data_IF_754726844530
#
_entry.id   IF_754726844530
#
_cell.length_a   1.000
_cell.length_b   1.000
_cell.length_c   1.000
_cell.angle_alpha   90.00
_cell.angle_beta   90.00
_cell.angle_gamma   90.00
#
_symmetry.space_group_name_H-M   'P 1'
#
loop_
_entity.id
_entity.type
_entity.pdbx_description
1 polymer ?
#
# COMPACT_ATOMS: atom_id res chain seq x y z
N UNK A 1 -8.66 -16.21 -22.63
CA UNK A 1 -8.03 -16.02 -21.52
C UNK A 1 -8.78 -15.89 -19.78
N UNK A 2 -8.54 -17.38 -19.34
CA UNK A 2 -9.49 -17.36 -18.09
C UNK A 2 -9.28 -16.49 -16.93
N UNK A 3 -10.70 -16.47 -16.89
CA UNK A 3 -10.36 -15.10 -15.90
C UNK A 3 -9.77 -15.43 -14.24
N UNK A 4 -9.68 -16.44 -13.99
CA UNK A 4 -9.20 -17.08 -12.76
C UNK A 4 -7.38 -16.19 -12.89
N UNK A 5 -6.57 -16.73 -14.25
CA UNK A 5 -5.46 -16.25 -13.98
C UNK A 5 -4.89 -14.19 -14.05
N UNK A 6 -6.34 -13.82 -14.90
CA UNK A 6 -6.28 -12.18 -14.61
C UNK A 6 -6.11 -11.75 -13.22
N UNK A 7 -7.37 -12.64 -12.27
CA UNK A 7 -7.35 -12.40 -11.33
C UNK A 7 -6.07 -12.36 -10.27
N UNK A 8 -5.63 -13.51 -10.63
CA UNK A 8 -4.29 -14.00 -9.82
C UNK A 8 -2.75 -12.55 -10.12
N UNK A 9 -2.64 -11.96 -11.32
CA UNK A 9 -1.78 -11.66 -11.69
C UNK A 9 -2.37 -9.91 -11.16
N UNK A 10 -3.80 -9.78 -11.30
CA UNK A 10 -4.13 -8.45 -10.61
C UNK A 10 -3.70 -8.55 -9.27
N UNK A 11 -4.30 -9.72 -8.08
CA UNK A 11 -3.57 -9.55 -6.46
C UNK A 11 -1.79 -9.95 -6.24
N UNK A 12 -1.68 -10.24 -7.30
CA UNK A 12 0.60 -10.29 -7.30
C UNK A 12 0.44 -8.19 -7.54
N UNK A 13 -0.02 -7.75 -8.41
CA UNK A 13 0.28 -6.51 -8.61
C UNK A 13 -0.22 -5.30 -8.03
N UNK A 14 -1.16 -5.96 -6.65
CA UNK A 14 -2.59 -5.08 -6.34
C UNK A 14 -1.62 -4.28 -5.26
N UNK A 15 -0.88 -4.67 -4.20
CA UNK A 15 0.90 -4.36 -3.93
C UNK A 15 1.34 -3.41 -3.92
N UNK A 16 1.96 -3.37 -4.99
CA UNK A 16 2.56 -2.21 -6.06
C UNK A 16 1.28 -1.02 -6.06
N UNK A 17 0.49 -1.16 -6.59
CA UNK A 17 -0.66 -0.57 -7.14
C UNK A 17 -1.15 0.50 -5.95
N UNK A 18 -1.67 -0.20 -4.63
CA UNK A 18 -1.99 0.37 -3.64
C UNK A 18 -0.50 0.95 -3.01
N UNK A 19 0.56 0.78 -3.02
CA UNK A 19 1.75 1.72 -2.77
C UNK A 19 1.52 2.95 -3.89
N UNK A 20 1.49 2.63 -4.64
CA UNK A 20 1.82 4.10 -5.63
C UNK A 20 0.90 4.95 -5.89
N UNK A 21 -0.44 4.45 -5.26
CA UNK A 21 -1.82 4.96 -5.07
C UNK A 21 -1.47 6.23 -3.83
N UNK A 22 -1.13 5.31 -2.73
CA UNK A 22 -0.33 5.56 -1.26
C UNK A 22 0.45 6.96 -1.65
N UNK A 23 1.75 6.49 -2.39
CA UNK A 23 2.76 7.39 -2.98
C UNK A 23 2.07 9.21 -3.38
N UNK A 24 1.31 8.63 -4.15
CA UNK A 24 1.02 9.99 -5.29
C UNK A 24 0.14 10.57 -4.33
N UNK A 25 -0.72 10.16 -3.55
CA UNK A 25 -1.71 10.95 -2.56
C UNK A 25 -1.14 11.49 -1.79
N UNK A 26 -0.04 11.08 -0.99
CA UNK A 26 1.08 11.62 0.09
C UNK A 26 1.56 13.02 -0.72
N UNK A 27 2.14 12.48 -1.75
CA UNK A 27 3.09 13.62 -2.47
C UNK A 27 2.25 14.71 -3.06
N UNK A 28 1.11 14.40 -3.76
CA UNK A 28 0.12 15.59 -4.39
C UNK A 28 -0.16 16.30 -3.32
N UNK A 29 -0.99 15.50 -2.43
CA UNK A 29 -1.32 16.42 -1.40
C UNK A 29 -0.47 17.59 -0.39
N UNK A 30 0.75 16.98 -0.33
CA UNK A 30 1.84 17.54 0.09
C UNK A 30 2.39 18.72 -0.37
N UNK A 31 2.29 18.63 -2.04
CA UNK A 31 3.17 19.88 -3.09
C UNK A 31 1.67 20.36 -3.59
N UNK A 32 0.23 20.16 -3.03
CA UNK A 32 -0.48 21.31 -3.26
C UNK A 32 -0.41 21.64 -2.38
N UNK A 33 -0.57 21.29 -0.76
CA UNK A 33 -0.98 22.43 -0.05
C UNK A 33 0.49 22.82 0.24
N UNK A 34 1.97 22.82 0.01
CA UNK A 34 2.92 23.85 0.14
C UNK A 34 2.48 24.93 -0.85
N UNK A 35 1.82 24.28 -1.87
CA UNK A 35 1.59 25.29 -3.17
C UNK A 35 0.52 26.70 -2.46
N UNK A 36 -0.53 26.35 -2.14
CA UNK A 36 -1.57 26.91 -1.41
C UNK A 36 -1.46 27.73 -0.35
N UNK A 37 0.12 27.91 0.39
CA UNK A 37 0.15 28.51 1.83
C UNK A 37 -0.95 27.87 2.73
N UNK A 38 -1.58 27.01 2.68
CA UNK A 38 -2.52 26.48 3.28
C UNK A 38 -1.78 25.31 4.48
N UNK A 39 -0.54 25.15 4.18
CA UNK A 39 0.24 24.04 5.04
C UNK A 39 0.48 24.70 6.15
N UNK A 40 0.37 26.28 7.34
CA UNK A 40 0.09 26.79 8.37
C UNK A 40 -1.27 26.43 8.74
N UNK A 41 -2.31 25.92 8.32
CA UNK A 41 -3.64 25.79 9.06
C UNK A 41 -3.69 24.54 9.57
N UNK A 42 -3.51 24.81 10.71
CA UNK A 42 -3.45 23.83 11.39
C UNK A 42 -5.05 23.28 12.40
N UNK A 43 -5.43 22.37 11.77
CA UNK A 43 -6.97 22.05 12.17
C UNK A 43 -7.05 21.24 13.65
N UNK A 44 -7.21 21.48 14.80
CA UNK A 44 -7.23 20.65 15.89
C UNK A 44 -5.70 20.80 16.40
N UNK A 45 -4.71 22.17 16.09
CA UNK A 45 -3.24 21.93 16.68
C UNK A 45 -2.80 21.12 15.94
N UNK A 46 -3.04 20.15 15.05
CA UNK A 46 -2.41 19.00 14.48
C UNK A 46 -2.40 19.50 12.83
N UNK A 47 -1.43 19.52 12.52
CA UNK A 47 -1.24 20.04 10.81
C UNK A 47 -1.84 18.75 9.89
N UNK A 48 -2.87 19.54 8.60
CA UNK A 48 -3.98 18.52 8.16
C UNK A 48 -2.68 17.32 7.32
N UNK A 49 -1.94 17.99 7.24
CA UNK A 49 -0.64 17.17 6.30
C UNK A 49 -0.37 16.14 7.12
N UNK A 50 -0.04 15.94 8.09
CA UNK A 50 0.50 15.00 8.83
C UNK A 50 -0.80 13.91 9.43
N UNK A 51 -2.18 14.55 9.35
CA UNK A 51 -3.17 13.79 9.44
C UNK A 51 -3.12 13.04 8.47
N UNK A 52 -3.57 13.52 7.28
CA UNK A 52 -3.58 13.01 6.29
C UNK A 52 -2.80 12.11 5.55
N UNK A 53 -1.34 12.30 5.66
CA UNK A 53 -0.36 11.03 5.82
C UNK A 53 -0.73 9.86 6.40
N UNK A 54 -1.37 10.29 7.86
CA UNK A 54 -1.37 8.48 8.90
C UNK A 54 -2.64 8.30 8.28
N UNK A 55 -3.72 8.73 8.05
CA UNK A 55 -5.15 8.47 7.81
C UNK A 55 -5.13 7.21 6.52
N UNK A 56 -4.05 7.92 5.08
CA UNK A 56 -4.08 7.46 3.86
C UNK A 56 -2.73 5.86 3.83
N UNK A 57 -1.83 6.36 5.32
CA UNK A 57 -0.55 5.34 5.64
C UNK A 57 -1.40 3.63 6.27
N UNK A 58 -2.15 4.25 6.90
CA UNK A 58 -2.84 3.03 7.96
C UNK A 58 -3.88 2.58 7.10
N UNK A 59 -4.55 3.34 5.69
CA UNK A 59 -5.12 2.55 5.31
C UNK A 59 -5.01 2.10 3.59
N UNK A 60 -3.98 2.04 3.06
CA UNK A 60 -2.93 1.27 2.74
C UNK A 60 -2.28 0.56 3.32
N UNK A 61 -1.87 0.43 4.69
CA UNK A 61 -1.08 -0.98 5.38
C UNK A 61 -2.70 -1.72 5.73
N UNK A 62 -3.56 -1.19 5.84
CA UNK A 62 -4.62 -2.20 6.62
C UNK A 62 -5.02 -2.75 5.01
N UNK A 63 -5.25 -2.30 3.88
CA UNK A 63 -5.50 -2.71 2.62
C UNK A 63 -4.36 -3.85 1.53
N UNK A 64 -3.13 -3.46 2.27
CA UNK A 64 -1.90 -4.40 2.13
C UNK A 64 -2.14 -5.28 2.21
N UNK A 65 -2.29 -5.57 4.27
CA UNK A 65 -2.41 -6.56 5.09
C UNK A 65 -3.53 -7.41 5.21
N UNK A 66 -5.03 -7.07 4.40
CA UNK A 66 -5.98 -7.46 3.71
C UNK A 66 -5.59 -8.59 2.85
N UNK A 67 -4.92 -7.88 1.70
CA UNK A 67 -4.40 -8.50 0.40
C UNK A 67 -3.23 -10.05 0.64
N UNK A 68 -1.98 -9.13 1.85
CA UNK A 68 -1.49 -10.66 2.09
C UNK A 68 -2.20 -11.27 3.11
N UNK A 69 -3.16 -10.95 3.65
CA UNK A 69 -3.60 -12.32 4.51
C UNK A 69 -4.36 -13.48 3.63
N UNK A 70 -5.37 -12.60 2.60
CA UNK A 70 -5.89 -13.21 1.29
C UNK A 70 -5.11 -14.52 0.95
N UNK A 71 -3.75 -13.48 0.39
CA UNK A 71 -2.91 -13.89 -0.40
C UNK A 71 -2.31 -15.59 0.48
N UNK A 72 -1.72 -15.53 1.71
CA UNK A 72 -1.54 -16.66 2.77
C UNK A 72 -2.79 -17.59 2.71
N UNK A 73 -3.57 -17.26 2.77
CA UNK A 73 -5.34 -18.12 3.20
C UNK A 73 -5.02 -18.80 2.01
N UNK A 74 -4.83 -18.59 0.28
CA UNK A 74 -5.09 -18.87 -0.60
C UNK A 74 -3.87 -19.64 -0.70
N UNK A 75 -2.78 -19.30 -0.42
CA UNK A 75 -1.37 -20.49 -0.53
C UNK A 75 -1.64 -21.33 0.19
N UNK A 76 -2.13 -21.46 1.34
CA UNK A 76 -2.36 -22.60 2.17
C UNK A 76 -3.30 -23.81 1.45
N UNK A 77 -4.12 -22.79 1.25
CA UNK A 77 -5.22 -23.76 0.30
C UNK A 77 -4.92 -24.44 -0.68
N UNK A 78 -4.24 -24.12 -1.45
CA UNK A 78 -3.35 -24.27 -2.70
C UNK A 78 -2.29 -25.52 -2.65
N UNK A 79 -1.46 -25.07 -1.00
CA UNK A 79 -0.86 -26.26 -0.92
C UNK A 79 -1.62 -27.68 -0.26
N UNK A 80 -2.44 -27.80 0.29
CA UNK A 80 -3.15 -28.77 1.04
C UNK A 80 -4.05 -29.43 -0.43
N UNK A 81 -4.28 -29.18 -1.50
CA UNK A 81 -4.64 -29.57 -3.18
C UNK A 81 -3.48 -29.64 -4.48
N UNK A 82 -4.01 -30.41 -5.04
CA UNK A 82 -3.23 -30.49 -6.47
C UNK A 82 -3.40 -29.71 -7.40
N UNK A 83 -2.90 -28.15 -6.75
CA UNK A 83 -2.51 -27.51 -7.02
C UNK A 83 -1.16 -27.22 -8.03
N UNK A 84 -1.45 -26.61 -9.81
CA UNK A 84 -0.58 -26.73 -10.82
C UNK A 84 0.38 -25.45 -9.96
N UNK A 85 1.66 -26.25 -10.32
CA UNK A 85 2.91 -25.82 -9.79
C UNK A 85 3.46 -23.94 -10.29
N UNK A 86 2.62 -23.72 -11.12
CA UNK A 86 2.08 -22.24 -11.68
C UNK A 86 1.62 -21.46 -10.96
N UNK A 87 0.13 -22.03 -9.98
CA UNK A 87 -0.59 -21.62 -8.99
C UNK A 87 0.06 -20.78 -7.77
N UNK A 88 1.03 -21.93 -7.54
CA UNK A 88 2.11 -21.65 -6.33
C UNK A 88 2.67 -20.68 -5.90
N UNK A 89 3.69 -20.61 -7.35
CA UNK A 89 4.83 -19.42 -7.63
C UNK A 89 4.38 -18.24 -7.91
N UNK A 90 2.76 -17.85 -8.35
CA UNK A 90 1.79 -16.60 -8.22
C UNK A 90 1.40 -16.29 -7.03
N UNK A 91 1.07 -17.25 -6.20
CA UNK A 91 1.11 -17.03 -4.50
C UNK A 91 1.99 -16.60 -3.69
N UNK A 92 3.12 -17.21 -3.98
CA UNK A 92 4.63 -16.52 -3.51
C UNK A 92 4.87 -15.32 -3.74
N UNK A 93 5.20 -15.20 -5.08
CA UNK A 93 4.77 -13.58 -5.55
C UNK A 93 4.28 -12.95 -5.21
N UNK A 94 3.32 -12.90 -5.29
CA UNK A 94 2.13 -12.05 -4.35
C UNK A 94 2.06 -11.83 -3.35
N UNK A 95 2.78 -12.93 -2.27
CA UNK A 95 3.22 -13.07 -1.16
C UNK A 95 4.18 -11.74 -0.82
N UNK A 96 5.67 -12.08 -1.67
CA UNK A 96 6.71 -11.21 -1.57
C UNK A 96 6.44 -9.64 -1.86
N UNK A 97 5.64 -9.65 -3.13
CA UNK A 97 5.10 -7.99 -3.38
C UNK A 97 4.24 -7.75 -2.56
N UNK A 98 3.78 -7.91 -2.00
CA UNK A 98 3.15 -7.34 -0.88
C UNK A 98 3.34 -7.31 0.65
N UNK A 99 4.68 -7.75 0.94
CA UNK A 99 5.44 -8.30 1.77
C UNK A 99 6.15 -6.58 1.60
N UNK A 100 6.92 -6.99 0.23
CA UNK A 100 7.81 -5.57 -0.28
C UNK A 100 7.35 -3.88 -0.19
N UNK A 101 5.67 -4.08 -0.32
CA UNK A 101 5.26 -2.96 -0.51
C UNK A 101 4.61 -2.69 0.65
N UNK A 102 4.29 -3.57 2.20
CA UNK A 102 4.40 -2.92 3.28
C UNK A 102 5.55 -1.81 4.04
N UNK A 103 6.68 -2.97 3.57
CA UNK A 103 8.10 -2.41 3.60
C UNK A 103 8.18 -1.24 3.61
N UNK A 104 8.03 -0.78 1.89
CA UNK A 104 8.17 0.61 1.58
C UNK A 104 6.89 1.42 1.89
N UNK A 105 5.57 1.26 1.70
CA UNK A 105 4.77 2.38 2.87
C UNK A 105 5.45 2.59 4.26
N UNK A 106 5.42 1.68 4.82
CA UNK A 106 6.39 2.07 6.42
C UNK A 106 7.04 2.97 6.13
N UNK A 107 8.16 2.66 5.18
CA UNK A 107 9.52 3.16 4.95
C UNK A 107 9.47 4.69 4.26
N UNK A 108 8.32 5.15 3.91
CA UNK A 108 7.81 6.33 3.20
C UNK A 108 7.01 7.01 4.18
N UNK A 109 5.71 6.36 4.96
CA UNK A 109 5.45 7.29 6.31
C UNK A 109 6.41 7.60 7.36
N UNK A 110 7.14 6.99 7.63
CA UNK A 110 8.25 7.38 8.64
C UNK A 110 8.95 8.63 8.37
N UNK A 111 9.53 9.25 7.57
CA UNK A 111 10.24 10.26 6.95
C UNK A 111 9.04 11.63 6.65
N UNK A 112 7.87 10.88 6.15
CA UNK A 112 6.75 12.05 6.06
C UNK A 112 6.41 12.64 7.06
N UNK A 113 6.14 12.07 8.24
CA UNK A 113 6.01 12.21 10.09
C UNK A 113 7.16 13.12 10.58
N UNK A 114 8.44 12.64 10.13
CA UNK A 114 9.70 13.23 10.68
C UNK A 114 9.90 14.67 9.97
N UNK A 115 10.01 14.68 8.97
CA UNK A 115 10.50 15.81 8.17
C UNK A 115 8.88 17.41 7.88
N UNK A 116 8.88 18.34 8.27
CA UNK A 116 8.86 19.47 7.95
C UNK A 116 7.66 19.18 6.67
N UNK A 117 6.75 19.27 6.48
CA UNK A 117 6.40 19.26 4.77
C UNK A 117 6.53 20.24 4.13
N UNK A 118 7.19 21.47 4.33
CA UNK A 118 6.79 22.58 3.76
C UNK A 118 8.23 23.14 4.43
N UNK A 119 9.87 22.89 3.77
CA UNK A 119 10.52 24.02 4.36
C UNK A 119 11.37 24.59 3.21
#
# INVERSE_FOLDING_TARGET
MTRRRFWQVFMMLCGFIIWAVQFTLIYGATSTTCALEVAETRLLGIGIVPAVIAAVTLAAFLCTAGVLTYALREHRRLQSGNAGVTDIFLSQAAILISAFSIAAIVWQGLPALILPACA
#
